data_IF_738393235188
#
_entry.id   IF_738393235188
#
_cell.length_a   1.000
_cell.length_b   1.000
_cell.length_c   1.000
_cell.angle_alpha   90.00
_cell.angle_beta   90.00
_cell.angle_gamma   90.00
#
_symmetry.space_group_name_H-M   'P 1'
#
loop_
_entity.id
_entity.type
_entity.pdbx_description
1 polymer ?
#
# COMPACT_ATOMS: atom_id res chain seq x y z
N UNK A 1 -14.63 -8.45 -14.08
CA UNK A 1 -14.64 -8.62 -13.04
C UNK A 1 -13.91 -7.81 -12.41
N UNK A 2 -13.97 -7.74 -11.11
CA UNK A 2 -13.32 -6.34 -10.61
C UNK A 2 -11.81 -6.31 -9.75
N UNK A 3 -11.14 -5.21 -9.74
CA UNK A 3 -9.84 -5.78 -9.28
C UNK A 3 -9.49 -5.58 -7.76
N UNK A 4 -8.24 -6.45 -7.01
CA UNK A 4 -8.32 -6.13 -5.59
C UNK A 4 -6.80 -5.09 -5.53
N UNK A 5 -7.42 -3.91 -5.04
CA UNK A 5 -6.29 -2.75 -5.45
C UNK A 5 -6.13 -2.56 -3.89
N UNK A 6 -4.51 -2.35 -3.69
CA UNK A 6 -4.00 -2.17 -2.02
C UNK A 6 -3.96 -0.63 -2.67
N UNK A 7 -4.92 0.49 -1.48
CA UNK A 7 -4.31 1.84 -1.90
C UNK A 7 -3.10 2.14 -0.81
N UNK A 8 -2.11 2.98 -1.28
CA UNK A 8 -1.45 3.60 -0.75
C UNK A 8 -1.69 4.83 -0.02
N UNK A 9 -0.83 5.35 0.99
CA UNK A 9 -1.66 6.81 1.67
C UNK A 9 -1.43 7.63 0.78
N UNK A 10 -0.74 8.06 -0.26
CA UNK A 10 -0.76 9.21 -1.03
C UNK A 10 -2.24 9.36 -1.78
N UNK A 11 -2.33 8.24 -2.19
CA UNK A 11 -4.04 8.00 -2.90
C UNK A 11 -5.28 8.21 -1.57
N UNK A 12 -4.99 7.40 -0.41
CA UNK A 12 -6.18 7.59 0.41
C UNK A 12 -6.39 9.07 0.82
N UNK A 13 -5.14 9.95 1.31
CA UNK A 13 -6.00 11.24 1.68
C UNK A 13 -6.02 12.44 0.51
N UNK A 14 -5.73 11.49 -0.74
CA UNK A 14 -5.94 12.70 -2.20
C UNK A 14 -8.14 12.06 -2.36
N UNK A 15 -7.93 10.99 -1.93
CA UNK A 15 -9.84 10.41 -2.03
C UNK A 15 -10.53 11.04 -0.82
N UNK A 16 -9.71 11.54 0.51
CA UNK A 16 -10.88 12.19 1.31
C UNK A 16 -10.59 13.47 1.56
N UNK A 17 -9.51 13.86 0.45
CA UNK A 17 -9.34 15.49 0.47
C UNK A 17 -10.70 15.56 -0.99
N UNK A 18 -11.22 14.71 -1.62
CA UNK A 18 -12.06 14.97 -3.12
C UNK A 18 -11.75 15.53 -3.99
N UNK A 19 -10.17 14.63 -4.36
CA UNK A 19 -8.96 15.25 -5.09
C UNK A 19 -9.02 14.37 -6.26
N UNK A 20 -9.85 13.31 -5.99
CA UNK A 20 -9.60 11.63 -6.70
C UNK A 20 -10.66 10.80 -6.79
N UNK A 21 -11.29 10.11 -7.24
CA UNK A 21 -12.13 9.10 -6.99
C UNK A 21 -11.75 7.87 -7.20
N UNK A 22 -12.09 6.64 -6.29
CA UNK A 22 -12.17 4.92 -6.24
C UNK A 22 -12.82 4.73 -7.49
N UNK A 23 -12.45 4.34 -8.48
CA UNK A 23 -13.19 3.37 -9.67
C UNK A 23 -14.18 2.75 -8.93
N UNK A 24 -15.61 2.39 -9.25
CA UNK A 24 -16.52 1.46 -9.02
C UNK A 24 -16.18 0.11 -9.74
N UNK A 25 -16.81 -1.02 -8.99
CA UNK A 25 -16.53 -2.30 -9.34
C UNK A 25 -15.04 -3.15 -8.79
N UNK A 26 -14.03 -2.00 -8.22
CA UNK A 26 -12.71 -2.82 -7.94
C UNK A 26 -12.99 -3.25 -5.98
N UNK A 27 -12.38 -4.11 -5.45
CA UNK A 27 -12.43 -4.06 -4.14
C UNK A 27 -11.22 -3.62 -3.29
N UNK A 28 -11.30 -2.92 -2.46
CA UNK A 28 -9.97 -2.12 -2.19
C UNK A 28 -9.56 -2.30 -0.70
N UNK A 29 -8.06 -2.57 -0.34
CA UNK A 29 -7.69 -2.72 0.48
C UNK A 29 -6.75 -1.74 1.03
N UNK A 30 -6.03 -1.33 2.25
CA UNK A 30 -5.44 -0.71 3.05
C UNK A 30 -4.27 -1.71 3.55
N UNK A 31 -3.02 -1.47 3.64
CA UNK A 31 -2.03 -1.68 4.54
C UNK A 31 -2.65 -1.64 6.03
N UNK A 32 -1.93 -2.15 7.02
CA UNK A 32 -2.37 -1.81 8.23
C UNK A 32 -0.48 -0.62 8.52
N UNK A 33 0.33 -0.66 7.68
CA UNK A 33 1.28 0.63 7.37
C UNK A 33 0.27 2.16 6.96
N UNK A 34 -0.71 1.59 5.93
CA UNK A 34 -1.23 2.66 5.45
C UNK A 34 -2.37 3.33 6.43
N UNK A 35 -3.12 2.69 7.28
CA UNK A 35 -4.02 2.91 8.37
C UNK A 35 -2.71 3.42 9.11
N UNK A 36 -1.75 3.07 9.96
CA UNK A 36 -0.91 3.45 11.17
C UNK A 36 -0.51 5.14 10.31
N UNK A 37 -0.12 5.45 9.19
CA UNK A 37 0.27 6.54 8.52
C UNK A 37 -1.04 7.53 8.68
N UNK A 38 -1.79 7.29 8.25
CA UNK A 38 -3.09 7.97 8.08
C UNK A 38 -3.95 8.43 9.86
N UNK A 39 -3.61 7.75 10.80
CA UNK A 39 -4.63 7.58 12.27
C UNK A 39 -3.33 8.33 12.57
N UNK A 40 -1.80 8.58 12.63
CA UNK A 40 -0.74 9.18 13.16
C UNK A 40 -0.95 10.83 12.50
N UNK A 41 -1.22 10.92 11.22
CA UNK A 41 -1.02 12.60 10.87
C UNK A 41 -2.63 13.03 10.88
N UNK A 42 -3.76 12.03 11.88
CA UNK A 42 -4.98 13.42 11.74
C UNK A 42 -5.07 13.70 13.05
N UNK A 43 -6.03 14.93 13.18
CA UNK A 43 -6.83 15.14 14.61
C UNK A 43 -7.23 13.84 15.69
N UNK A 44 -7.63 13.52 14.48
CA UNK A 44 -9.12 12.62 15.18
C UNK A 44 -8.69 11.24 15.11
N UNK A 45 -7.75 10.33 15.55
CA UNK A 45 -6.94 9.21 15.03
C UNK A 45 -8.28 7.95 15.20
N UNK A 46 -8.90 7.84 16.12
CA UNK A 46 -9.96 6.81 17.20
C UNK A 46 -10.71 7.22 16.00
N UNK A 47 -11.50 8.27 15.47
CA UNK A 47 -12.56 8.30 14.57
C UNK A 47 -12.33 7.75 13.08
N UNK A 48 -10.79 8.49 12.55
CA UNK A 48 -10.39 7.63 11.42
C UNK A 48 -9.83 6.73 11.26
N UNK A 49 -9.87 5.78 12.61
CA UNK A 49 -8.94 4.25 12.47
C UNK A 49 -10.80 3.98 12.24
N UNK A 50 -11.69 3.88 12.75
CA UNK A 50 -13.04 3.49 12.52
C UNK A 50 -13.30 3.55 11.49
N UNK A 51 -13.03 5.10 10.65
CA UNK A 51 -13.69 5.21 9.40
C UNK A 51 -13.12 4.25 8.24
N UNK A 52 -11.91 3.84 8.05
CA UNK A 52 -11.12 3.51 7.43
C UNK A 52 -11.07 1.79 7.56
N UNK A 53 -11.40 1.15 8.86
CA UNK A 53 -11.67 -0.32 9.00
C UNK A 53 -12.94 -0.34 8.55
N UNK A 54 -13.93 0.34 8.78
CA UNK A 54 -15.40 0.04 7.87
C UNK A 54 -15.05 0.52 6.23
N UNK A 55 -14.28 1.19 5.69
CA UNK A 55 -14.27 1.68 4.56
C UNK A 55 -13.82 0.71 3.40
N UNK A 56 -12.38 -0.01 4.42
CA UNK A 56 -11.62 -0.84 3.36
C UNK A 56 -11.26 -1.98 4.34
N UNK A 57 -10.59 -3.29 2.94
CA UNK A 57 -10.41 -4.50 3.96
C UNK A 57 -8.58 -3.94 4.44
N UNK A 58 -8.44 -4.09 5.72
CA UNK A 58 -7.21 -4.06 6.38
C UNK A 58 -6.24 -5.34 6.27
N UNK A 59 -4.91 -5.15 5.60
CA UNK A 59 -4.39 -5.99 5.22
C UNK A 59 -3.17 -5.90 5.93
N UNK A 60 -3.13 -7.59 6.61
CA UNK A 60 -1.68 -7.30 7.81
C UNK A 60 -0.46 -7.63 8.03
N UNK A 61 0.34 -7.63 8.17
CA UNK A 61 1.98 -7.55 7.94
C UNK A 61 2.28 -9.25 8.44
N UNK A 62 1.88 -10.09 8.13
CA UNK A 62 1.97 -11.46 8.33
C UNK A 62 3.90 -11.77 8.22
N UNK A 63 4.23 -13.25 8.80
CA UNK A 63 5.38 -13.57 8.59
C UNK A 63 5.80 -13.87 6.89
N UNK A 64 4.73 -14.13 6.17
CA UNK A 64 5.36 -13.68 4.30
C UNK A 64 5.52 -12.93 4.25
N UNK A 65 4.79 -11.56 4.35
CA UNK A 65 5.22 -10.16 3.95
C UNK A 65 6.60 -10.14 4.59
N UNK A 66 6.93 -10.02 6.52
CA UNK A 66 7.94 -9.48 6.66
C UNK A 66 9.11 -10.65 5.94
N UNK A 67 9.25 -11.78 5.52
CA UNK A 67 10.34 -13.04 4.95
C UNK A 67 10.05 -12.22 3.43
N UNK A 68 9.18 -12.01 2.53
CA UNK A 68 9.41 -11.01 1.61
C UNK A 68 9.90 -9.74 1.41
N UNK A 69 9.37 -9.32 2.26
CA UNK A 69 10.19 -7.74 2.78
C UNK A 69 11.69 -7.50 2.95
N UNK A 70 11.96 -8.43 3.55
CA UNK A 70 13.54 -8.89 4.37
C UNK A 70 14.36 -9.35 2.82
N UNK A 71 13.69 -10.00 2.18
CA UNK A 71 14.56 -10.76 0.83
C UNK A 71 14.66 -9.77 -0.06
N UNK A 72 13.43 -8.89 -0.66
CA UNK A 72 13.80 -7.78 -1.29
C UNK A 72 14.58 -6.53 -1.26
N UNK A 73 14.67 -6.16 0.28
CA UNK A 73 15.44 -5.25 1.00
C UNK A 73 16.67 -5.91 0.99
N UNK A 74 17.40 -6.88 0.98
CA UNK A 74 18.60 -7.30 0.97
C UNK A 74 19.29 -7.33 -0.71
N UNK A 75 18.26 -7.63 -1.47
CA UNK A 75 18.53 -7.35 -3.27
C UNK A 75 18.79 -6.25 -3.71
N UNK A 76 17.41 -5.30 -2.72
CA UNK A 76 18.06 -3.55 -3.39
C UNK A 76 19.74 -3.01 -2.39
N UNK A 77 19.50 -3.36 -1.21
CA UNK A 77 20.66 -3.12 -0.73
C UNK A 77 22.25 -3.44 -1.48
N UNK A 78 22.27 -4.88 -1.88
CA UNK A 78 23.45 -5.37 -2.97
C UNK A 78 23.14 -4.27 -4.28
N UNK A 79 22.21 -3.57 -4.76
CA UNK A 79 22.08 -2.86 -6.06
C UNK A 79 22.23 -1.23 -5.42
N UNK A 80 22.43 -0.97 -4.35
CA UNK A 80 22.35 0.49 -3.95
C UNK A 80 21.61 1.27 -3.94
N UNK A 81 20.05 0.39 -4.50
CA UNK A 81 18.93 0.78 -4.76
C UNK A 81 17.90 0.91 -3.50
N UNK A 82 18.09 0.58 -2.53
CA UNK A 82 17.34 0.74 -1.23
C UNK A 82 15.93 1.92 -1.50
N UNK A 83 14.92 1.54 -0.77
CA UNK A 83 13.62 2.30 -0.63
C UNK A 83 13.27 2.94 0.55
N UNK A 84 12.45 3.46 1.19
CA UNK A 84 11.83 3.65 2.55
C UNK A 84 11.31 2.69 3.47
N UNK A 85 11.57 1.59 4.28
CA UNK A 85 11.22 0.16 4.82
C UNK A 85 9.57 0.08 4.26
N UNK A 86 8.98 1.48 4.88
CA UNK A 86 7.21 1.77 5.10
C UNK A 86 7.11 1.07 3.36
N UNK A 87 7.67 1.87 2.00
CA UNK A 87 7.40 1.67 0.82
C UNK A 87 7.51 0.21 0.44
N UNK A 88 8.53 -0.29 1.54
CA UNK A 88 9.14 -1.50 0.65
C UNK A 88 7.84 -2.52 1.57
N UNK A 89 7.35 -2.50 3.02
CA UNK A 89 6.88 -2.92 3.65
C UNK A 89 5.24 -2.97 2.50
N UNK A 90 4.78 -1.93 2.07
CA UNK A 90 3.65 -1.98 1.93
C UNK A 90 3.86 -2.40 0.39
N UNK A 91 4.82 -2.51 -0.85
CA UNK A 91 5.14 -3.19 -1.43
C UNK A 91 4.95 -4.70 -1.67
N UNK A 92 5.72 -5.06 -0.65
CA UNK A 92 5.88 -6.44 -0.27
C UNK A 92 4.01 -7.29 0.30
N UNK A 93 3.31 -6.13 0.82
CA UNK A 93 2.27 -6.45 1.32
C UNK A 93 1.14 -6.63 -0.05
N UNK A 94 1.24 -5.94 -1.20
CA UNK A 94 0.68 -5.94 -2.27
C UNK A 94 0.85 -7.07 -3.12
N UNK A 95 2.50 -7.45 -3.16
CA UNK A 95 3.45 -8.86 -3.58
C UNK A 95 2.27 -9.95 -2.82
N UNK A 96 2.95 -10.24 -1.59
CA UNK A 96 2.36 -11.17 -1.21
C UNK A 96 0.64 -11.83 -1.47
N UNK A 97 0.15 -10.99 -0.87
CA UNK A 97 -1.35 -11.23 -1.06
C UNK A 97 -2.04 -10.75 -2.76
N UNK A 98 -1.25 -10.73 -3.43
CA UNK A 98 -1.49 -10.71 -5.25
C UNK A 98 -2.19 -9.18 -5.41
N UNK A 99 -2.48 -8.19 -4.99
CA UNK A 99 -3.03 -7.05 -5.00
C UNK A 99 -2.36 -6.25 -6.13
N UNK A 100 -2.82 -5.23 -6.84
CA UNK A 100 -2.55 -4.11 -7.61
C UNK A 100 -2.17 -3.06 -6.55
N UNK A 101 -1.51 -2.50 -6.26
CA UNK A 101 -0.93 -1.20 -5.66
C UNK A 101 -0.96 -0.18 -6.76
N UNK A 102 -2.05 0.99 -5.96
CA UNK A 102 -2.42 2.17 -6.31
C UNK A 102 -1.72 3.41 -5.44
N UNK A 103 -0.97 4.03 -6.30
CA UNK A 103 -0.14 5.06 -5.39
C UNK A 103 0.62 6.18 -6.62
N UNK A 104 0.52 7.21 -6.36
CA UNK A 104 1.45 8.58 -7.08
C UNK A 104 2.85 8.11 -7.29
N UNK A 105 3.35 7.66 -6.24
CA UNK A 105 5.04 7.22 -5.55
C UNK A 105 5.89 6.33 -6.92
N UNK A 106 5.20 6.03 -7.93
CA UNK A 106 5.36 4.84 -9.30
C UNK A 106 7.09 4.88 -8.89
N UNK A 107 7.57 6.52 -9.26
CA UNK A 107 9.44 5.89 -9.20
C UNK A 107 9.92 5.12 -8.25
N UNK A 108 9.11 4.80 -7.03
CA UNK A 108 9.58 4.24 -5.78
C UNK A 108 9.20 2.86 -6.21
N UNK A 109 7.56 2.28 -5.65
CA UNK A 109 7.04 1.27 -6.17
C UNK A 109 7.60 0.23 -7.91
N UNK A 110 8.19 1.35 -8.89
CA UNK A 110 8.65 0.68 -9.85
C UNK A 110 10.10 -0.30 -9.47
N UNK A 111 10.87 0.29 -8.99
CA UNK A 111 11.54 -0.87 -8.21
C UNK A 111 11.10 -2.41 -7.98
N UNK A 112 9.94 -2.28 -7.45
CA UNK A 112 9.50 -3.24 -6.86
C UNK A 112 8.72 -4.61 -7.94
N UNK A 113 8.81 -4.03 -8.91
CA UNK A 113 8.03 -4.59 -10.43
C UNK A 113 8.69 -5.82 -10.02
N UNK A 114 9.48 -6.03 -10.36
CA UNK A 114 10.60 -7.01 -11.08
C UNK A 114 10.60 -8.23 -9.67
N UNK A 115 9.58 -7.92 -8.40
CA UNK A 115 9.48 -8.66 -7.39
C UNK A 115 8.23 -9.59 -7.32
N UNK A 116 7.01 -8.97 -8.41
CA UNK A 116 6.16 -9.43 -8.73
C UNK A 116 5.17 -8.28 -8.71
N UNK A 117 5.45 -7.10 -7.97
CA UNK A 117 4.07 -5.96 -7.69
C UNK A 117 3.60 -5.57 -9.46
N UNK A 118 2.67 -5.20 -9.22
CA UNK A 118 1.46 -4.91 -10.21
C UNK A 118 1.20 -3.24 -9.81
N UNK A 119 0.91 -2.62 -10.89
CA UNK A 119 0.69 -1.20 -10.26
C UNK A 119 -0.58 -0.98 -10.63
N UNK A 120 -1.76 -0.57 -10.46
CA UNK A 120 -2.71 0.18 -10.53
C UNK A 120 -2.82 1.22 -11.27
N UNK A 121 -3.85 1.16 -12.51
CA UNK A 121 -4.05 2.62 -13.01
C UNK A 121 -5.56 2.14 -12.91
N UNK A 122 -6.00 3.06 -12.62
CA UNK A 122 -7.73 3.90 -13.34
C UNK A 122 -8.03 3.55 -14.41
#
# INVERSE_FOLDING_TARGET
MGERVLVDTDILIDYYREKLDLPPGNIYYISIITLYEYVRGTKKPIEAKKLLEESFIITPINNQVLLRSAEIWRNLRQKGALIDDRDLTIGATAIVFNLKLYTKNTKHFKRLTKYGLKLFKP
#
